data_IF_738186849340
#
_entry.id   IF_738186849340
#
_cell.length_a   1.000
_cell.length_b   1.000
_cell.length_c   1.000
_cell.angle_alpha   90.00
_cell.angle_beta   90.00
_cell.angle_gamma   90.00
#
_symmetry.space_group_name_H-M   'P 1'
#
loop_
_entity.id
_entity.type
_entity.pdbx_description
1 polymer ?
#
# COMPACT_ATOMS: atom_id res chain seq x y z
N UNK A 1 11.24 16.99 -37.98
CA UNK A 1 10.60 16.54 -37.08
C UNK A 1 11.30 17.48 -35.73
N UNK A 2 10.33 18.43 -34.87
CA UNK A 2 11.06 19.03 -33.77
C UNK A 2 10.53 18.18 -32.57
N UNK A 3 11.08 17.78 -31.86
CA UNK A 3 11.27 17.55 -30.49
C UNK A 3 11.11 18.84 -29.70
N UNK A 4 9.67 19.20 -28.74
CA UNK A 4 9.75 19.89 -27.70
C UNK A 4 9.72 19.27 -26.44
N UNK A 5 10.86 19.33 -25.72
CA UNK A 5 10.98 18.58 -24.38
C UNK A 5 9.98 19.40 -23.53
N UNK A 6 8.77 19.22 -22.98
CA UNK A 6 8.16 20.11 -22.18
C UNK A 6 8.31 19.91 -20.61
N UNK A 7 8.98 20.78 -20.00
CA UNK A 7 9.57 20.60 -18.80
C UNK A 7 8.28 20.84 -17.55
N UNK A 8 7.33 19.77 -17.15
CA UNK A 8 6.66 20.38 -16.29
C UNK A 8 7.71 20.66 -14.58
N UNK A 9 6.97 22.15 -13.99
CA UNK A 9 7.13 22.22 -12.85
C UNK A 9 6.69 21.81 -11.95
N UNK A 10 7.17 20.46 -11.13
CA UNK A 10 6.24 20.43 -9.64
C UNK A 10 6.58 21.80 -9.01
N UNK A 11 5.04 21.38 -8.71
CA UNK A 11 5.19 22.77 -7.45
C UNK A 11 5.58 22.63 -6.12
N UNK A 12 6.16 22.90 -5.47
CA UNK A 12 6.42 22.62 -4.31
C UNK A 12 5.42 23.24 -2.93
N UNK A 13 4.24 22.89 -2.57
CA UNK A 13 3.55 23.37 -1.21
C UNK A 13 4.29 22.80 0.06
N UNK A 14 4.69 23.66 0.53
CA UNK A 14 5.73 23.90 2.09
C UNK A 14 4.59 24.51 2.85
N UNK A 15 3.81 23.60 4.21
CA UNK A 15 3.34 24.14 5.19
C UNK A 15 4.60 24.29 6.49
N UNK A 16 4.00 26.03 6.54
CA UNK A 16 4.84 26.20 7.96
C UNK A 16 3.54 26.44 9.13
N UNK A 17 4.85 25.68 10.34
CA UNK A 17 4.04 25.36 11.53
C UNK A 17 4.71 26.29 12.06
N UNK A 18 4.72 27.40 13.10
CA UNK A 18 5.82 28.10 13.59
C UNK A 18 5.00 28.32 15.13
N UNK A 19 6.10 27.25 15.70
CA UNK A 19 6.01 27.29 17.59
C UNK A 19 6.10 28.34 17.98
N UNK A 20 5.70 28.97 19.42
CA UNK A 20 6.41 29.98 20.12
C UNK A 20 7.76 29.09 20.63
N UNK A 21 9.06 29.62 20.77
CA UNK A 21 10.06 29.48 21.40
C UNK A 21 9.87 30.44 22.87
N UNK A 22 10.32 29.61 23.73
CA UNK A 22 10.98 30.85 24.97
C UNK A 22 12.20 31.27 24.80
N UNK A 23 12.33 32.53 25.63
CA UNK A 23 13.66 33.31 24.77
C UNK A 23 14.95 33.03 25.11
N UNK A 24 15.43 31.50 25.73
CA UNK A 24 16.94 31.59 26.00
C UNK A 24 17.43 30.48 24.76
N UNK A 25 16.75 29.68 24.00
CA UNK A 25 17.33 29.11 23.32
C UNK A 25 18.45 29.61 21.84
N UNK A 26 19.44 29.36 22.10
CA UNK A 26 20.29 30.23 20.57
C UNK A 26 20.16 28.87 19.11
N UNK A 27 20.12 27.52 19.51
CA UNK A 27 19.69 27.00 18.73
C UNK A 27 18.78 26.47 18.56
N UNK A 28 17.89 26.28 17.78
CA UNK A 28 16.64 25.81 16.86
C UNK A 28 16.87 25.31 15.53
N UNK A 29 17.48 23.89 15.13
CA UNK A 29 17.14 23.29 14.11
C UNK A 29 15.86 22.97 13.63
N UNK A 30 15.90 23.76 12.66
CA UNK A 30 14.66 23.87 11.15
C UNK A 30 14.42 22.29 10.35
N UNK A 31 13.84 21.09 10.71
CA UNK A 31 13.94 20.12 9.84
C UNK A 31 13.01 19.95 8.97
N UNK A 32 13.54 20.13 7.00
CA UNK A 32 12.50 20.03 6.32
C UNK A 32 12.12 18.70 5.98
N UNK A 33 11.26 18.35 6.07
CA UNK A 33 11.08 16.80 5.84
C UNK A 33 9.83 16.74 4.54
N UNK A 34 10.54 16.70 3.14
CA UNK A 34 10.11 16.92 1.74
C UNK A 34 9.35 15.31 1.82
N UNK A 35 8.13 15.43 1.77
CA UNK A 35 6.89 14.51 1.92
C UNK A 35 6.67 14.22 0.24
N UNK A 36 7.61 12.89 -0.13
CA UNK A 36 7.03 13.22 -2.10
C UNK A 36 5.59 12.35 -1.58
N UNK A 37 4.62 12.39 -2.50
CA UNK A 37 3.82 11.84 -2.71
C UNK A 37 3.76 10.42 -2.89
N UNK A 38 2.61 9.40 -2.58
CA UNK A 38 2.92 8.10 -2.80
C UNK A 38 2.18 8.05 -4.94
N UNK A 39 3.30 7.61 -5.39
CA UNK A 39 3.05 7.66 -6.78
C UNK A 39 2.88 5.79 -6.70
N UNK A 40 2.08 5.49 -7.73
CA UNK A 40 1.72 3.97 -7.93
C UNK A 40 1.13 4.14 -9.62
N UNK A 41 1.99 3.30 -10.64
CA UNK A 41 1.00 2.68 -11.92
C UNK A 41 0.64 2.04 -11.92
N UNK A 42 -0.76 2.06 -12.81
CA UNK A 42 -1.74 1.15 -13.17
C UNK A 42 -1.72 0.97 -14.22
N UNK A 43 -2.02 -0.53 -14.38
CA UNK A 43 -1.76 -0.73 -15.94
C UNK A 43 -3.26 -1.14 -16.28
N UNK A 44 -3.45 -1.47 -17.36
CA UNK A 44 -5.00 -2.10 -17.92
C UNK A 44 -4.94 -3.66 -16.80
N UNK A 45 -5.96 -3.90 -16.30
CA UNK A 45 -6.61 -5.06 -15.79
C UNK A 45 -6.25 -5.03 -13.96
N UNK A 46 -6.34 -6.33 -13.53
CA UNK A 46 -6.16 -5.75 -12.11
C UNK A 46 -4.81 -5.87 -11.68
N UNK A 47 -4.93 -4.89 -10.69
CA UNK A 47 -3.82 -4.49 -9.97
C UNK A 47 -3.72 -4.24 -8.61
N UNK A 48 -2.80 -4.60 -7.62
CA UNK A 48 -2.58 -4.60 -6.15
C UNK A 48 -2.35 -3.08 -5.76
N UNK A 49 -3.42 -2.85 -4.70
CA UNK A 49 -2.73 -1.61 -4.28
C UNK A 49 -2.92 -1.68 -2.52
N UNK A 50 -1.99 -0.86 -2.13
CA UNK A 50 -1.98 -0.83 -0.69
C UNK A 50 -1.19 0.58 -0.45
N UNK A 51 -1.92 1.19 0.60
CA UNK A 51 -1.32 2.81 0.95
C UNK A 51 -0.10 2.88 1.26
N UNK A 52 1.40 3.64 1.03
CA UNK A 52 2.20 3.79 1.40
C UNK A 52 2.42 5.37 2.47
N UNK A 53 1.30 6.08 2.33
CA UNK A 53 1.23 7.60 3.34
C UNK A 53 -0.13 7.11 4.33
N UNK A 54 -0.69 7.68 4.79
CA UNK A 54 -1.82 8.02 5.20
C UNK A 54 -2.54 9.02 4.98
N UNK A 55 -3.51 9.15 4.35
CA UNK A 55 -4.14 9.87 3.65
C UNK A 55 -5.15 10.84 4.81
N UNK A 56 -5.27 11.78 4.71
CA UNK A 56 -6.34 12.91 5.31
C UNK A 56 -7.83 12.39 5.40
N UNK A 57 -7.99 11.49 4.19
CA UNK A 57 -9.55 11.54 3.58
C UNK A 57 -9.44 9.93 2.70
N UNK A 58 -9.99 9.01 3.22
CA UNK A 58 -9.67 7.72 3.01
C UNK A 58 -11.06 7.20 2.14
N UNK A 59 -11.92 8.37 2.10
CA UNK A 59 -13.39 8.28 1.08
C UNK A 59 -12.86 7.51 -0.59
N UNK A 60 -12.88 6.74 -1.04
CA UNK A 60 -12.84 6.12 -2.81
C UNK A 60 -12.79 6.86 -3.48
N UNK A 61 -14.26 7.44 -3.27
CA UNK A 61 -14.50 9.01 -4.29
C UNK A 61 -13.37 10.03 -4.30
N UNK A 62 -12.63 9.97 -2.87
CA UNK A 62 -11.53 11.27 -2.75
C UNK A 62 -10.48 10.99 -3.24
N UNK A 63 -9.71 9.38 -2.80
CA UNK A 63 -8.71 8.94 -3.30
C UNK A 63 -8.04 8.27 -4.57
N UNK A 64 -9.68 7.74 -4.74
CA UNK A 64 -9.93 7.69 -6.62
C UNK A 64 -10.04 8.53 -7.59
N UNK A 65 -10.13 10.11 -7.48
CA UNK A 65 -10.89 11.38 -8.26
C UNK A 65 -9.97 11.25 -9.22
N UNK A 66 -8.47 11.26 -9.13
CA UNK A 66 -7.67 11.16 -10.18
C UNK A 66 -7.54 10.18 -11.30
N UNK A 67 -8.00 8.97 -10.61
CA UNK A 67 -7.75 7.64 -11.82
C UNK A 67 -9.32 7.41 -12.09
N UNK A 68 -10.84 8.31 -11.40
CA UNK A 68 -12.22 6.99 -11.34
C UNK A 68 -13.10 6.95 -12.78
N UNK A 69 -12.29 7.79 -14.07
CA UNK A 69 -12.77 7.54 -15.17
C UNK A 69 -12.01 6.42 -15.64
N UNK A 70 -10.70 6.17 -15.45
CA UNK A 70 -10.02 5.17 -15.78
C UNK A 70 -10.42 3.44 -14.94
N UNK A 71 -10.88 3.53 -14.17
CA UNK A 71 -11.49 2.01 -13.33
C UNK A 71 -12.74 2.13 -12.97
N UNK A 72 -12.60 0.45 -12.50
CA UNK A 72 -14.55 0.35 -12.86
C UNK A 72 -14.79 -0.21 -11.40
N UNK A 73 -14.16 -1.28 -11.01
CA UNK A 73 -14.22 -1.94 -9.64
C UNK A 73 -12.99 -1.69 -8.46
N UNK A 74 -13.40 -1.99 -7.39
CA UNK A 74 -12.19 -2.22 -6.92
C UNK A 74 -12.90 -3.53 -5.69
N UNK A 75 -12.11 -4.44 -5.50
CA UNK A 75 -12.09 -5.63 -4.66
C UNK A 75 -11.35 -5.41 -3.15
N UNK A 76 -12.10 -5.60 -2.08
CA UNK A 76 -11.46 -5.56 -0.71
C UNK A 76 -11.54 -7.30 -0.41
N UNK A 77 -10.35 -7.91 0.18
CA UNK A 77 -10.56 -8.59 0.77
C UNK A 77 -11.38 -8.90 2.47
N UNK A 78 -12.49 -9.38 2.41
CA UNK A 78 -13.00 -9.97 3.81
C UNK A 78 -12.57 -10.92 4.53
N UNK A 79 -11.57 -10.97 5.42
CA UNK A 79 -10.81 -12.10 6.05
C UNK A 79 -11.70 -12.84 6.93
N UNK A 80 -12.75 -12.13 7.74
CA UNK A 80 -13.34 -13.24 8.31
C UNK A 80 -14.40 -13.64 7.73
N UNK A 81 -15.12 -13.45 6.24
CA UNK A 81 -15.75 -14.32 5.35
C UNK A 81 -15.09 -15.09 4.59
N UNK A 82 -13.78 -14.79 4.73
CA UNK A 82 -12.77 -15.15 3.33
C UNK A 82 -13.38 -15.08 2.09
N UNK A 83 -13.79 -14.03 1.63
CA UNK A 83 -13.95 -13.86 -0.10
C UNK A 83 -14.06 -12.03 0.14
N UNK A 84 -13.87 -11.96 -1.01
CA UNK A 84 -14.08 -10.41 -1.95
C UNK A 84 -15.14 -9.93 -1.76
N UNK A 85 -15.35 -8.41 -1.33
CA UNK A 85 -16.39 -6.96 -1.23
C UNK A 85 -16.05 -6.94 -2.55
N UNK A 86 -17.05 -6.49 -3.71
CA UNK A 86 -16.91 -5.68 -4.92
C UNK A 86 -17.82 -4.26 -4.53
N UNK A 87 -16.78 -3.45 -4.80
CA UNK A 87 -17.18 -2.04 -5.04
C UNK A 87 -17.07 -1.88 -6.51
N UNK A 88 -18.08 -0.84 -6.97
CA UNK A 88 -18.26 -0.81 -8.36
C UNK A 88 -18.74 0.52 -8.47
N UNK A 89 -18.51 1.28 -9.34
CA UNK A 89 -18.68 2.61 -8.72
C UNK A 89 -19.98 2.78 -10.28
N UNK A 90 -20.64 1.78 -10.78
CA UNK A 90 -22.00 1.55 -11.09
C UNK A 90 -22.79 1.05 -10.48
N UNK A 91 -22.41 0.64 -9.79
CA UNK A 91 -23.80 0.12 -8.45
C UNK A 91 -24.36 1.71 -7.41
N UNK A 92 -25.61 1.45 -7.45
CA UNK A 92 -26.35 2.71 -6.23
C UNK A 92 -26.04 2.24 -5.22
N UNK A 93 -25.21 1.26 -4.50
CA UNK A 93 -24.97 0.57 -3.45
C UNK A 93 -23.91 0.03 -3.18
N UNK A 94 -22.69 0.04 -2.51
CA UNK A 94 -21.69 -0.76 -2.10
C UNK A 94 -21.63 -0.98 -0.85
N UNK A 95 -20.67 -2.39 -0.48
CA UNK A 95 -20.45 -2.62 0.66
C UNK A 95 -19.59 -1.79 1.56
N UNK A 96 -18.70 -1.16 0.90
CA UNK A 96 -18.08 0.12 1.89
C UNK A 96 -17.74 1.39 0.58
N UNK A 97 -17.49 2.27 1.28
CA UNK A 97 -17.45 3.30 0.39
C UNK A 97 -15.98 4.01 1.02
N UNK A 98 -15.15 3.63 2.14
CA UNK A 98 -13.68 3.82 2.53
C UNK A 98 -12.83 3.23 2.63
N UNK A 99 -11.51 3.38 1.99
CA UNK A 99 -10.62 2.34 2.15
C UNK A 99 -10.26 2.06 3.54
N UNK A 100 -9.87 1.10 3.68
CA UNK A 100 -9.03 0.77 5.37
C UNK A 100 -7.66 0.76 5.30
N UNK A 101 -6.76 1.75 5.84
CA UNK A 101 -5.44 1.68 5.72
C UNK A 101 -4.32 0.79 5.80
N UNK A 102 -5.07 0.10 6.82
CA UNK A 102 -4.29 -1.42 7.31
C UNK A 102 -4.68 -2.57 6.13
N UNK A 103 -5.14 -2.45 5.20
CA UNK A 103 -5.49 -3.19 4.23
C UNK A 103 -4.98 -3.09 2.75
N UNK A 104 -5.08 -4.08 2.25
CA UNK A 104 -4.59 -4.17 0.25
C UNK A 104 -6.08 -4.71 -0.55
N UNK A 105 -6.15 -3.52 -1.61
CA UNK A 105 -6.94 -3.52 -2.40
C UNK A 105 -6.89 -4.65 -3.99
N UNK A 106 -7.60 -5.11 -4.49
CA UNK A 106 -7.78 -5.20 -5.88
C UNK A 106 -8.31 -3.67 -6.39
N UNK A 107 -7.66 -3.13 -7.76
CA UNK A 107 -8.13 -2.00 -8.30
C UNK A 107 -8.03 -2.19 -9.94
N UNK A 108 -9.13 -2.74 -10.53
CA UNK A 108 -9.47 -2.80 -11.77
C UNK A 108 -9.15 -1.29 -12.59
N UNK A 109 -8.25 -1.46 -13.93
CA UNK A 109 -7.95 -0.69 -14.40
C UNK A 109 -8.62 -0.51 -16.14
N UNK A 110 -9.35 0.37 -16.64
CA UNK A 110 -9.52 0.54 -18.19
C UNK A 110 -8.65 0.57 -18.88
N UNK A 111 -7.84 1.84 -18.07
CA UNK A 111 -6.48 2.45 -18.86
C UNK A 111 -5.63 2.37 -17.74
N UNK A 112 -4.37 2.53 -18.67
CA UNK A 112 -3.18 2.78 -17.73
C UNK A 112 -3.37 4.03 -16.68
N UNK A 113 -2.79 4.50 -16.01
CA UNK A 113 -3.13 6.12 -15.27
C UNK A 113 -1.85 5.53 -13.87
N UNK A 114 -2.04 7.10 -13.49
CA UNK A 114 -0.96 6.59 -12.33
C UNK A 114 -2.04 7.17 -11.19
N UNK A 115 -2.09 7.03 -10.26
CA UNK A 115 -2.51 7.45 -8.65
C UNK A 115 -1.26 8.04 -7.96
N UNK A 116 -1.69 9.51 -7.51
CA UNK A 116 -0.63 9.88 -6.43
C UNK A 116 -1.57 10.40 -5.48
N UNK A 117 -0.83 9.71 -3.78
CA UNK A 117 -1.76 9.73 -2.99
C UNK A 117 -0.93 10.81 -2.23
N UNK A 118 -2.09 11.77 -1.81
CA UNK A 118 -1.17 12.63 -0.64
C UNK A 118 -1.28 12.11 0.60
N UNK A 119 -0.29 12.35 1.62
CA UNK A 119 -0.72 12.26 3.03
C UNK A 119 0.61 12.27 4.19
N UNK A 120 0.26 11.76 5.59
CA UNK A 120 1.40 11.58 6.43
C UNK A 120 2.18 10.22 6.03
N UNK A 121 3.98 10.50 6.29
CA UNK A 121 4.30 9.14 6.48
C UNK A 121 4.08 8.21 7.54
N UNK A 122 3.68 7.39 7.11
CA UNK A 122 3.99 5.71 7.96
C UNK A 122 4.90 5.59 8.79
N UNK A 123 4.67 5.44 10.24
CA UNK A 123 6.12 5.01 10.79
C UNK A 123 5.65 3.31 11.03
N UNK A 124 6.51 2.60 11.86
CA UNK A 124 6.13 0.99 12.49
C UNK A 124 4.53 1.07 12.91
N UNK A 125 4.35 -0.04 12.43
CA UNK A 125 3.02 -0.98 12.62
C UNK A 125 2.90 -1.64 13.35
N UNK A 126 1.63 -2.39 13.74
CA UNK A 126 1.17 -3.51 14.28
C UNK A 126 -0.38 -3.88 13.79
N UNK A 127 -0.28 -4.94 13.00
CA UNK A 127 -1.22 -5.40 12.12
C UNK A 127 -1.74 -6.37 12.88
N UNK A 128 -3.06 -6.89 13.33
CA UNK A 128 -3.50 -8.04 13.74
C UNK A 128 -4.12 -8.58 12.51
N UNK A 129 -4.18 -10.01 12.44
CA UNK A 129 -4.05 -11.01 11.57
C UNK A 129 -4.76 -12.28 11.93
N UNK A 130 -6.02 -12.61 11.44
CA UNK A 130 -6.90 -13.42 11.60
C UNK A 130 -6.35 -15.17 10.97
N UNK A 131 -7.07 -16.42 11.47
CA UNK A 131 -7.05 -17.08 11.03
C UNK A 131 -6.79 -17.65 9.48
N UNK A 132 -6.33 -18.07 8.60
CA UNK A 132 -6.41 -18.47 7.52
C UNK A 132 -5.97 -17.23 6.35
N UNK A 133 -6.10 -16.48 5.61
CA UNK A 133 -5.82 -15.53 4.62
C UNK A 133 -5.94 -13.92 5.08
N UNK A 134 -4.84 -13.22 4.85
CA UNK A 134 -5.30 -12.09 4.84
C UNK A 134 -4.13 -11.52 3.86
N UNK A 135 -5.11 -10.03 3.63
CA UNK A 135 -4.38 -9.37 2.65
C UNK A 135 -3.74 -7.67 3.79
N UNK A 136 -3.33 -8.03 4.83
CA UNK A 136 -2.77 -6.36 5.05
C UNK A 136 -2.12 -5.61 4.15
N UNK A 137 -1.93 -4.73 4.68
CA UNK A 137 -1.68 -3.59 4.00
C UNK A 137 -0.23 -3.73 3.99
N UNK A 138 1.19 -3.44 2.62
CA UNK A 138 2.19 -3.43 2.51
C UNK A 138 2.52 -1.95 2.20
N UNK A 139 2.93 -0.91 3.70
CA UNK A 139 3.24 0.16 3.07
C UNK A 139 4.40 0.45 2.65
N UNK A 140 5.34 -0.35 2.07
CA UNK A 140 6.61 0.13 2.31
C UNK A 140 7.28 0.93 0.95
N UNK A 141 7.95 1.84 1.11
CA UNK A 141 8.72 2.82 0.55
C UNK A 141 9.89 2.07 -0.32
N UNK A 142 9.73 0.49 0.00
CA UNK A 142 11.54 0.14 -0.16
C UNK A 142 10.61 -1.41 -0.43
N UNK A 143 12.01 -2.20 -1.20
CA UNK A 143 11.59 -3.23 -1.28
C UNK A 143 12.86 -4.22 0.25
N UNK A 144 11.96 -5.11 0.71
CA UNK A 144 12.32 -6.49 1.90
C UNK A 144 12.42 -7.85 0.99
N UNK A 145 13.53 -8.24 1.61
CA UNK A 145 13.39 -9.89 2.10
C UNK A 145 12.44 -10.57 2.22
N UNK A 146 11.90 -11.47 1.70
CA UNK A 146 10.75 -11.99 2.18
C UNK A 146 10.50 -13.02 3.47
N UNK A 147 11.55 -13.68 3.47
CA UNK A 147 12.20 -14.38 4.33
C UNK A 147 12.10 -13.48 6.03
N UNK A 148 12.45 -12.41 5.65
CA UNK A 148 13.12 -11.66 6.59
C UNK A 148 11.68 -10.74 7.28
N UNK A 149 10.82 -10.40 6.10
CA UNK A 149 9.35 -9.90 6.25
C UNK A 149 8.41 -10.77 7.26
N UNK A 150 8.40 -12.50 6.40
CA UNK A 150 7.71 -13.16 7.41
C UNK A 150 8.30 -13.92 8.86
N UNK A 151 9.56 -13.50 9.24
CA UNK A 151 10.23 -13.77 10.62
C UNK A 151 9.29 -12.67 11.57
N UNK A 152 8.27 -11.84 10.72
CA UNK A 152 8.18 -10.76 11.86
C UNK A 152 6.50 -11.24 12.24
N UNK A 153 6.15 -12.53 11.75
CA UNK A 153 5.11 -12.98 11.67
C UNK A 153 4.92 -14.05 12.61
N UNK A 154 4.39 -14.25 13.71
CA UNK A 154 4.10 -15.64 14.32
C UNK A 154 2.59 -16.70 13.37
N UNK A 155 3.27 -17.61 13.38
CA UNK A 155 2.22 -18.93 13.12
C UNK A 155 2.01 -18.57 11.59
N UNK A 156 2.83 -17.95 10.23
CA UNK A 156 2.43 -18.12 9.22
C UNK A 156 3.01 -19.86 8.04
N UNK A 157 2.16 -19.93 7.07
CA UNK A 157 2.83 -21.01 6.54
C UNK A 157 3.34 -20.73 4.79
N UNK A 158 2.25 -19.98 4.25
CA UNK A 158 2.39 -19.43 2.67
C UNK A 158 1.85 -18.09 2.55
N UNK A 159 2.71 -17.17 1.56
CA UNK A 159 2.36 -16.27 1.08
C UNK A 159 1.77 -16.21 -0.30
N UNK A 160 0.93 -15.84 -0.51
CA UNK A 160 0.93 -15.25 -2.51
C UNK A 160 1.21 -13.93 -2.82
N UNK A 161 1.76 -13.60 -3.88
CA UNK A 161 2.31 -11.89 -4.08
C UNK A 161 1.48 -11.96 -5.77
N UNK A 162 1.23 -10.75 -5.74
CA UNK A 162 0.14 -10.76 -7.24
C UNK A 162 1.10 -10.60 -8.56
N UNK A 163 1.06 -11.35 -9.31
CA UNK A 163 1.92 -10.85 -10.53
C UNK A 163 0.96 -10.13 -11.79
N UNK A 164 1.38 -8.97 -11.78
CA UNK A 164 0.19 -8.11 -12.57
C UNK A 164 0.40 -8.49 -14.23
N UNK A 165 1.74 -8.86 -14.48
CA UNK A 165 2.09 -9.24 -15.78
C UNK A 165 1.26 -10.55 -16.43
N UNK A 166 1.04 -11.73 -15.55
CA UNK A 166 0.28 -13.07 -16.04
C UNK A 166 -0.91 -13.08 -14.85
N UNK A 167 -1.79 -11.39 -14.46
CA UNK A 167 -2.84 -11.63 -13.90
C UNK A 167 -2.74 -12.87 -12.95
N UNK A 168 -1.80 -13.25 -12.22
CA UNK A 168 -1.62 -14.62 -11.38
C UNK A 168 -0.97 -14.56 -10.07
N UNK A 169 -1.51 -15.74 -8.85
CA UNK A 169 -0.65 -15.59 -8.21
C UNK A 169 0.44 -16.51 -8.16
N UNK A 170 1.72 -16.07 -7.68
CA UNK A 170 2.94 -16.81 -7.24
C UNK A 170 2.93 -17.38 -5.57
N UNK A 171 3.01 -18.41 -5.26
CA UNK A 171 3.08 -18.91 -3.86
C UNK A 171 4.42 -18.97 -3.25
N UNK A 172 4.58 -18.48 -2.30
CA UNK A 172 5.86 -18.32 -1.11
C UNK A 172 5.17 -19.67 -0.63
N UNK A 173 6.17 -20.43 0.04
CA UNK A 173 5.73 -21.52 0.93
C UNK A 173 7.19 -21.59 1.83
N UNK A 174 7.21 -21.93 3.46
CA UNK A 174 8.50 -22.08 4.08
C UNK A 174 8.57 -23.41 4.05
N UNK A 175 7.80 -24.42 3.51
CA UNK A 175 7.76 -25.84 3.12
C UNK A 175 9.15 -25.96 2.10
N UNK A 176 9.04 -25.03 0.80
CA UNK A 176 9.46 -25.56 -0.26
C UNK A 176 10.97 -24.58 -0.54
N UNK A 177 11.46 -25.62 -0.87
CA UNK A 177 13.14 -24.81 -1.11
C UNK A 177 13.23 -24.25 -2.16
N UNK A 178 12.01 -24.12 -3.34
CA UNK A 178 12.63 -23.81 -3.90
C UNK A 178 10.90 -22.81 -3.74
N UNK A 179 11.44 -21.15 -4.39
CA UNK A 179 10.38 -20.17 -4.27
C UNK A 179 10.62 -19.66 -4.84
N UNK A 180 9.11 -19.14 -5.84
CA UNK A 180 9.31 -17.89 -7.06
C UNK A 180 9.52 -16.68 -6.97
N UNK A 181 9.88 -16.29 -5.80
CA UNK A 181 10.86 -14.75 -5.79
C UNK A 181 10.89 -15.04 -4.31
N UNK A 182 11.91 -13.95 -3.86
CA UNK A 182 12.56 -13.90 -2.91
C UNK A 182 12.31 -12.58 -2.61
N UNK A 183 11.79 -11.81 -2.80
CA UNK A 183 11.65 -9.94 -2.47
C UNK A 183 10.00 -9.48 -2.63
N UNK A 184 10.03 -8.84 -1.81
CA UNK A 184 8.66 -7.71 -2.10
C UNK A 184 9.34 -6.90 -2.54
N UNK A 185 8.35 -6.15 -3.47
CA UNK A 185 8.68 -4.43 -3.95
C UNK A 185 7.44 -3.54 -3.08
N UNK A 186 8.06 -2.52 -3.13
CA UNK A 186 6.65 -1.15 -3.36
C UNK A 186 5.54 -1.37 -4.26
N UNK A 187 4.42 -1.34 -3.21
CA UNK A 187 3.18 -1.40 -4.03
C UNK A 187 2.70 -2.78 -4.56
N UNK A 188 3.89 -3.61 -4.49
CA UNK A 188 3.31 -4.96 -4.27
C UNK A 188 2.20 -5.72 -3.32
N UNK A 189 1.35 -5.95 -3.24
CA UNK A 189 0.54 -6.73 -2.25
C UNK A 189 0.22 -8.22 -2.57
N UNK A 190 0.21 -8.29 -1.24
CA UNK A 190 0.14 -10.23 -0.87
C UNK A 190 -0.96 -10.62 0.14
N UNK A 191 -0.83 -11.49 -0.22
CA UNK A 191 -1.69 -12.41 0.98
C UNK A 191 -1.36 -13.32 1.58
N UNK A 192 -1.18 -13.35 2.84
CA UNK A 192 -0.53 -14.29 3.85
C UNK A 192 -1.61 -14.93 4.71
N UNK A 193 -0.96 -16.76 4.85
CA UNK A 193 -2.07 -17.37 5.47
C UNK A 193 -1.34 -17.15 6.72
N UNK A 194 -2.12 -17.70 7.71
CA UNK A 194 -1.74 -17.87 8.84
C UNK A 194 -2.34 -19.07 9.56
N UNK A 195 -1.75 -20.08 10.34
CA UNK A 195 -2.72 -21.26 10.84
C UNK A 195 -2.33 -20.35 12.59
N UNK A 196 -2.37 -19.88 13.36
CA UNK A 196 -2.13 -18.67 14.36
C UNK A 196 -3.94 -18.17 14.33
N UNK A 197 -4.45 -18.01 15.67
CA UNK A 197 -5.93 -17.52 15.86
C UNK A 197 -5.36 -15.89 16.13
N UNK A 198 -4.53 -15.08 16.63
CA UNK A 198 -4.44 -14.32 16.86
C UNK A 198 -3.01 -13.71 16.39
N UNK A 199 -2.41 -13.72 15.33
CA UNK A 199 -0.87 -13.37 14.64
C UNK A 199 -1.18 -12.04 14.62
N UNK A 200 0.15 -11.50 15.06
CA UNK A 200 0.39 -9.74 14.59
C UNK A 200 1.67 -10.14 13.78
N UNK A 201 1.26 -9.21 12.31
CA UNK A 201 2.08 -8.57 11.79
C UNK A 201 2.87 -7.15 12.42
N UNK A 202 4.47 -7.42 12.88
CA UNK A 202 5.30 -6.63 13.33
C UNK A 202 5.70 -6.04 12.10
N UNK A 203 5.52 -4.70 11.63
CA UNK A 203 6.19 -3.88 10.42
C UNK A 203 7.03 -2.88 11.27
N UNK A 204 8.55 -3.49 11.17
CA UNK A 204 9.24 -2.28 11.56
C UNK A 204 10.28 -1.95 10.82
N UNK A 205 10.23 -0.87 10.32
CA UNK A 205 10.94 -0.05 9.11
C UNK A 205 12.48 -0.40 8.88
N UNK A 206 12.73 0.25 10.22
CA UNK A 206 14.73 -0.06 10.31
C UNK A 206 15.26 -1.40 9.85
N UNK A 207 13.89 -2.62 10.81
CA UNK A 207 14.30 -4.00 10.38
C UNK A 207 14.26 -4.31 9.35
N UNK A 208 13.21 -4.12 7.84
CA UNK A 208 13.38 -4.59 7.21
C UNK A 208 13.62 -3.92 6.39
N UNK A 209 14.41 -2.69 6.20
CA UNK A 209 15.41 -2.18 5.36
C UNK A 209 16.67 -2.48 5.35
N UNK A 210 17.37 -3.16 6.57
CA UNK A 210 18.70 -3.51 6.08
C UNK A 210 18.41 -5.16 5.84
#
# INVERSE_FOLDING_TARGET
MRFKILFKAFTLFALFVLLPLPAHAQQGQIRFVLISPCQWAGWPGWNFFSFCLEPQNTSILNVTAPIYDSIDYILRWNSSAQAYELYSKYSSSNPYDDFNINESYFIHFISAKNLSVTGQARGDLNLSLVKLWNAPTYPYEFSTNVTKYLLTIDGFNYMLKWNPQTQSYLLYSIYSSLNPFSQIYPAEGQFIYINATNATLYYNRTYLRG
#
